data_IF_202292318866
#
_entry.id   IF_202292318866
#
_cell.length_a   1.000
_cell.length_b   1.000
_cell.length_c   1.000
_cell.angle_alpha   90.00
_cell.angle_beta   90.00
_cell.angle_gamma   90.00
#
_symmetry.space_group_name_H-M   'P 1'
#
loop_
_entity.id
_entity.type
_entity.pdbx_description
1 polymer ?
#
# COMPACT_ATOMS: atom_id res chain seq x y z
N UNK A 1 4.96 -12.30 -3.65
CA UNK A 1 5.33 -10.22 -3.39
C UNK A 1 6.89 -10.33 -4.31
N UNK A 2 7.77 -11.00 -3.73
CA UNK A 2 9.21 -11.08 -4.18
C UNK A 2 9.21 -11.98 -5.61
N UNK A 3 8.57 -12.86 -6.01
CA UNK A 3 9.33 -13.23 -7.01
C UNK A 3 8.08 -12.71 -8.30
N UNK A 4 6.81 -12.06 -7.88
CA UNK A 4 6.01 -11.63 -8.92
C UNK A 4 7.00 -10.08 -9.25
N UNK A 5 7.55 -9.72 -8.24
CA UNK A 5 8.12 -7.85 -8.26
C UNK A 5 9.08 -8.26 -9.13
N UNK A 6 9.89 -9.18 -9.10
CA UNK A 6 10.96 -9.89 -10.41
C UNK A 6 10.15 -9.31 -11.61
N UNK A 7 9.08 -9.72 -12.29
CA UNK A 7 8.44 -9.84 -13.16
C UNK A 7 7.16 -8.26 -13.82
N UNK A 8 7.45 -7.50 -12.61
CA UNK A 8 6.96 -5.96 -12.59
C UNK A 8 8.08 -5.21 -12.43
N UNK A 9 8.95 -5.22 -12.45
CA UNK A 9 10.04 -4.40 -12.38
C UNK A 9 10.12 -4.07 -11.38
N UNK A 10 9.51 -4.75 -10.34
CA UNK A 10 10.06 -3.62 -8.89
C UNK A 10 10.53 -4.32 -7.96
N UNK A 11 11.26 -5.07 -7.89
CA UNK A 11 11.87 -6.25 -7.12
C UNK A 11 12.83 -5.45 -6.38
N UNK A 12 13.58 -3.90 -5.97
CA UNK A 12 14.27 -3.14 -5.29
C UNK A 12 13.29 -2.89 -4.75
N UNK A 13 12.26 -2.41 -4.60
CA UNK A 13 11.40 -1.57 -3.73
C UNK A 13 10.77 -2.20 -2.89
N UNK A 14 9.81 -3.95 -3.86
CA UNK A 14 9.65 -4.78 -2.87
C UNK A 14 10.58 -4.90 -1.96
N UNK A 15 11.81 -5.98 -2.45
CA UNK A 15 12.64 -6.58 -1.21
C UNK A 15 13.07 -5.57 0.06
N UNK A 16 12.60 -4.07 -0.16
CA UNK A 16 12.87 -3.09 1.11
C UNK A 16 11.24 -3.48 2.10
N UNK A 17 10.73 -3.19 1.08
CA UNK A 17 9.14 -3.23 1.52
C UNK A 17 9.16 -4.91 2.77
N UNK A 18 9.65 -5.32 2.04
CA UNK A 18 9.52 -6.93 2.80
C UNK A 18 10.34 -6.76 3.68
N UNK A 19 11.28 -6.66 3.85
CA UNK A 19 12.56 -6.19 4.91
C UNK A 19 12.21 -5.34 6.08
N UNK A 20 11.42 -4.36 6.16
CA UNK A 20 10.93 -3.48 7.01
C UNK A 20 9.40 -4.47 7.68
N UNK A 21 8.70 -5.27 6.70
CA UNK A 21 7.70 -5.71 7.13
C UNK A 21 8.21 -6.96 8.13
N UNK A 22 9.36 -7.43 7.73
CA UNK A 22 9.61 -8.61 8.62
C UNK A 22 10.73 -8.32 9.95
N UNK A 23 10.74 -7.42 10.23
CA UNK A 23 11.02 -6.65 11.76
C UNK A 23 10.02 -6.48 12.65
N UNK A 24 10.07 -5.83 13.60
CA UNK A 24 9.05 -5.41 14.72
C UNK A 24 8.90 -4.18 14.37
N UNK A 25 7.91 -3.38 14.97
CA UNK A 25 7.52 -2.42 15.00
C UNK A 25 8.81 -1.04 14.81
N UNK A 26 8.96 -0.31 14.11
CA UNK A 26 10.08 0.45 13.71
C UNK A 26 9.86 1.74 14.42
N UNK A 27 8.77 2.20 14.67
CA UNK A 27 8.27 3.65 15.63
C UNK A 27 7.94 3.23 16.74
N UNK A 28 8.39 4.39 17.60
CA UNK A 28 8.45 4.10 18.87
C UNK A 28 7.34 5.63 19.27
N UNK A 29 6.25 5.08 20.39
CA UNK A 29 5.80 6.64 21.02
C UNK A 29 6.13 6.59 22.48
N UNK A 30 6.76 7.29 22.74
CA UNK A 30 6.91 7.56 24.31
C UNK A 30 6.35 8.52 25.36
N UNK A 31 5.86 8.42 26.17
CA UNK A 31 4.92 8.84 27.25
C UNK A 31 5.67 10.01 27.20
N UNK A 32 4.93 11.27 27.04
CA UNK A 32 4.76 12.47 27.49
C UNK A 32 5.83 13.02 26.11
N UNK A 33 5.48 12.49 25.06
CA UNK A 33 6.22 12.60 23.98
C UNK A 33 5.40 12.46 22.64
N UNK A 34 4.48 11.70 22.79
CA UNK A 34 3.64 11.38 21.88
C UNK A 34 2.78 11.93 20.61
N UNK A 35 2.32 13.72 20.70
CA UNK A 35 2.12 14.39 19.82
C UNK A 35 3.39 14.68 18.99
N UNK A 36 4.83 14.74 19.51
CA UNK A 36 5.85 15.09 18.82
C UNK A 36 6.04 13.55 17.66
N UNK A 37 5.84 12.26 18.23
CA UNK A 37 6.32 11.22 17.50
C UNK A 37 5.05 11.06 16.56
N UNK A 38 3.83 11.68 16.75
CA UNK A 38 2.96 10.97 15.68
C UNK A 38 2.97 12.20 14.54
N UNK A 39 3.61 13.63 14.95
CA UNK A 39 3.73 14.43 14.15
C UNK A 39 4.88 14.38 13.45
N UNK A 40 6.56 13.45 13.80
CA UNK A 40 7.09 13.15 12.90
C UNK A 40 6.65 11.73 12.42
N UNK A 41 6.09 11.08 12.68
CA UNK A 41 5.34 9.73 11.30
C UNK A 41 4.19 10.39 10.74
N UNK A 42 3.86 11.33 10.54
CA UNK A 42 2.79 11.99 9.32
C UNK A 42 3.68 12.18 8.56
N UNK A 43 4.98 12.96 8.61
CA UNK A 43 6.04 13.79 7.40
C UNK A 43 6.07 12.44 6.37
N UNK A 44 6.57 10.98 7.03
CA UNK A 44 6.73 10.12 6.31
C UNK A 44 5.68 9.35 5.54
N UNK A 45 4.14 9.43 5.95
CA UNK A 45 3.30 9.17 5.78
C UNK A 45 3.00 9.23 4.03
N UNK A 46 2.55 8.22 3.41
CA UNK A 46 2.88 8.05 1.90
C UNK A 46 0.79 8.50 1.95
N UNK A 47 0.13 8.85 1.09
CA UNK A 47 -1.18 9.33 0.83
C UNK A 47 -1.56 7.38 0.35
N UNK A 48 -2.32 7.08 0.89
CA UNK A 48 -3.01 5.72 0.46
C UNK A 48 -1.88 4.02 0.47
N UNK A 49 -1.33 4.65 1.09
CA UNK A 49 -0.44 3.15 1.22
C UNK A 49 1.05 3.40 2.78
N UNK A 50 0.27 2.43 3.77
CA UNK A 50 1.18 2.23 4.73
C UNK A 50 2.71 1.86 3.83
N UNK A 51 2.73 1.08 3.13
CA UNK A 51 3.19 -0.20 2.78
C UNK A 51 4.52 0.79 1.52
N UNK A 52 4.35 1.99 1.32
CA UNK A 52 4.97 3.35 0.66
C UNK A 52 5.51 3.95 1.60
N UNK A 53 4.76 4.22 2.83
CA UNK A 53 5.18 4.65 4.06
C UNK A 53 6.83 4.23 4.83
N UNK A 54 6.60 2.93 4.71
CA UNK A 54 7.84 2.11 4.81
C UNK A 54 8.76 2.44 4.07
N UNK A 55 8.79 1.96 2.82
CA UNK A 55 9.63 2.48 1.97
C UNK A 55 10.47 3.34 1.90
N UNK A 56 9.34 4.66 1.90
CA UNK A 56 9.45 6.23 2.19
C UNK A 56 10.64 6.33 3.56
N UNK A 57 10.61 5.87 4.75
CA UNK A 57 11.18 6.02 5.60
C UNK A 57 12.28 5.41 5.42
N UNK A 58 12.79 4.15 5.08
CA UNK A 58 13.84 3.54 4.38
C UNK A 58 15.16 4.35 3.49
N UNK A 59 14.01 5.00 2.44
CA UNK A 59 15.10 5.49 1.59
C UNK A 59 15.29 7.17 2.21
N UNK A 60 14.88 8.01 2.61
CA UNK A 60 15.05 9.03 3.65
C UNK A 60 16.31 8.04 4.93
N UNK A 61 15.92 7.21 5.26
CA UNK A 61 17.37 6.82 6.69
C UNK A 61 18.35 6.73 5.61
N UNK A 62 18.15 6.21 4.35
CA UNK A 62 19.82 6.05 3.45
C UNK A 62 20.14 6.88 3.00
N UNK A 63 19.32 7.94 2.34
CA UNK A 63 19.66 9.54 2.06
C UNK A 63 20.72 10.17 3.46
N UNK A 64 19.80 9.71 4.46
CA UNK A 64 20.61 10.34 5.98
C UNK A 64 21.87 9.54 6.56
N UNK A 65 22.21 9.04 5.21
CA UNK A 65 23.43 7.92 5.54
C UNK A 65 23.07 7.07 6.70
N UNK A 66 22.33 6.88 6.63
CA UNK A 66 22.04 5.41 7.77
C UNK A 66 22.14 6.33 9.47
N UNK A 67 22.10 7.39 9.41
CA UNK A 67 22.48 8.05 10.99
C UNK A 67 21.42 7.60 11.88
N UNK A 68 22.35 7.28 12.97
CA UNK A 68 21.33 6.96 14.34
C UNK A 68 20.70 7.81 14.60
N UNK A 69 21.15 9.27 14.68
CA UNK A 69 20.54 10.93 15.28
C UNK A 69 19.60 11.04 14.69
N UNK A 70 19.70 10.59 12.89
CA UNK A 70 18.23 11.21 12.50
C UNK A 70 16.90 10.20 12.77
N UNK A 71 17.19 8.59 12.85
CA UNK A 71 16.55 7.76 13.60
C UNK A 71 15.90 8.12 15.18
N UNK A 72 16.53 8.86 15.81
CA UNK A 72 16.38 9.40 17.16
C UNK A 72 15.48 10.95 17.00
N UNK A 73 15.33 11.68 16.34
CA UNK A 73 15.06 13.03 16.02
C UNK A 73 13.41 12.50 15.20
N UNK A 74 13.04 11.60 14.49
CA UNK A 74 12.19 10.94 14.06
C UNK A 74 11.21 9.85 14.95
N UNK A 75 11.85 9.63 16.00
CA UNK A 75 11.25 7.97 16.69
C UNK A 75 10.90 6.98 16.63
N UNK A 76 12.51 6.48 15.51
CA UNK A 76 12.91 5.05 14.65
C UNK A 76 13.75 4.78 15.61
N UNK A 77 13.42 3.51 15.85
CA UNK A 77 13.88 2.36 16.43
C UNK A 77 15.70 1.94 15.58
N UNK A 78 16.38 2.27 15.85
CA UNK A 78 17.86 2.46 15.01
C UNK A 78 17.82 1.07 15.03
N UNK A 79 18.42 0.09 15.64
CA UNK A 79 18.25 -1.41 16.12
C UNK A 79 17.48 -2.10 15.21
N UNK A 80 16.05 -1.50 14.61
CA UNK A 80 15.15 -2.38 14.11
C UNK A 80 15.51 -2.04 12.65
N UNK A 81 15.79 -0.78 12.66
CA UNK A 81 16.19 -0.12 11.08
C UNK A 81 17.77 -1.33 10.72
N UNK A 82 18.65 -0.74 11.76
CA UNK A 82 19.88 -2.30 11.03
C UNK A 82 19.27 -3.34 11.13
N UNK A 83 18.91 -4.23 11.88
CA UNK A 83 17.79 -5.38 11.37
C UNK A 83 17.03 -5.62 9.81
N UNK A 84 16.35 -4.49 9.76
CA UNK A 84 15.87 -4.11 8.07
C UNK A 84 16.94 -4.64 7.53
N UNK A 85 18.32 -3.59 7.52
CA UNK A 85 19.10 -3.79 6.16
C UNK A 85 20.33 -5.30 6.34
N UNK A 86 19.80 -5.56 7.54
CA UNK A 86 20.10 -6.97 7.51
C UNK A 86 19.89 -8.30 7.33
N UNK A 87 18.44 -8.25 7.18
CA UNK A 87 17.30 -8.93 6.33
C UNK A 87 17.26 -8.46 4.88
N UNK A 88 17.46 -6.90 4.46
CA UNK A 88 17.65 -6.58 3.13
C UNK A 88 18.74 -7.70 2.29
N UNK A 89 19.75 -7.22 2.79
CA UNK A 89 21.16 -8.02 2.25
C UNK A 89 20.96 -9.64 2.09
N UNK A 90 20.60 -10.15 3.13
CA UNK A 90 20.27 -11.48 2.89
C UNK A 90 19.16 -12.16 1.40
N UNK A 91 18.20 -11.50 1.68
CA UNK A 91 16.95 -11.18 1.01
C UNK A 91 17.98 -11.40 -0.47
N UNK A 92 18.49 -10.38 -0.79
CA UNK A 92 18.93 -10.11 -1.90
C UNK A 92 20.03 -11.04 -2.29
N UNK A 93 20.83 -11.37 -1.29
CA UNK A 93 22.07 -12.23 -2.00
C UNK A 93 21.06 -13.72 -2.13
N UNK A 94 19.79 -14.41 -1.64
CA UNK A 94 18.99 -15.24 -1.87
C UNK A 94 18.45 -14.58 -3.49
N UNK A 95 18.52 -13.92 -3.98
CA UNK A 95 17.30 -13.47 -4.70
C UNK A 95 18.33 -13.73 -6.05
N UNK A 96 19.92 -12.68 -5.75
CA UNK A 96 20.55 -13.68 -6.79
C UNK A 96 21.55 -15.03 -7.25
N UNK A 97 21.47 -15.74 -5.81
CA UNK A 97 21.97 -17.05 -5.60
C UNK A 97 20.80 -18.02 -7.28
N UNK A 98 18.91 -17.22 -6.52
CA UNK A 98 18.14 -17.74 -7.60
C UNK A 98 18.01 -17.10 -8.77
N UNK A 99 19.11 -16.71 -9.80
CA UNK A 99 18.88 -15.57 -10.87
C UNK A 99 17.65 -14.77 -10.90
N UNK A 100 17.11 -14.20 -9.71
CA UNK A 100 16.12 -13.23 -9.92
C UNK A 100 16.42 -11.97 -9.79
N UNK A 101 16.65 -11.51 -11.49
CA UNK A 101 17.49 -9.97 -11.61
C UNK A 101 16.52 -9.09 -10.55
N UNK A 102 17.46 -7.92 -10.46
CA UNK A 102 17.20 -6.86 -9.46
C UNK A 102 17.05 -5.34 -10.40
N UNK A 103 15.43 -4.98 -10.38
CA UNK A 103 15.05 -3.47 -10.93
C UNK A 103 14.47 -2.94 -10.29
N UNK A 104 14.66 -1.02 -10.49
CA UNK A 104 14.37 -0.16 -9.85
C UNK A 104 13.38 0.23 -10.75
N UNK A 105 12.02 0.50 -10.40
CA UNK A 105 10.63 1.06 -10.68
C UNK A 105 10.50 2.29 -10.08
N UNK A 106 10.18 3.39 -11.31
CA UNK A 106 9.86 4.78 -11.18
C UNK A 106 7.92 4.47 -10.88
N UNK A 107 8.21 4.97 -9.72
CA UNK A 107 6.76 4.52 -8.63
C UNK A 107 5.66 5.22 -9.71
N UNK A 108 4.51 5.21 -9.89
CA UNK A 108 3.24 5.69 -10.69
C UNK A 108 1.86 5.84 -9.44
N UNK A 109 1.43 7.02 -9.77
CA UNK A 109 0.80 7.61 -8.46
C UNK A 109 -0.65 7.59 -8.22
N UNK A 110 -1.18 7.56 -7.50
CA UNK A 110 -2.57 7.69 -6.25
C UNK A 110 -3.45 8.14 -7.03
N UNK A 111 -4.83 7.63 -6.36
CA UNK A 111 -6.37 8.39 -7.54
C UNK A 111 -7.01 8.75 -5.79
N UNK A 112 -7.21 9.89 -5.28
CA UNK A 112 -8.09 10.67 -4.09
C UNK A 112 -9.71 9.87 -4.48
N UNK A 113 -10.41 9.76 -3.45
CA UNK A 113 -11.75 9.41 -3.14
C UNK A 113 -12.46 8.70 -1.92
N UNK A 114 -13.40 9.95 -1.27
CA UNK A 114 -13.83 10.00 -0.13
C UNK A 114 -14.43 8.67 1.12
N UNK A 115 -14.70 9.13 2.46
CA UNK A 115 -14.74 7.75 3.36
C UNK A 115 -15.76 6.65 3.49
N UNK A 116 -15.83 5.93 4.49
CA UNK A 116 -15.34 5.70 6.14
C UNK A 116 -14.57 4.39 6.53
N UNK A 117 -13.65 4.20 7.24
CA UNK A 117 -12.84 3.03 7.49
C UNK A 117 -13.56 1.54 8.16
N UNK A 118 -14.72 1.09 7.19
CA UNK A 118 -14.84 -0.29 7.66
C UNK A 118 -14.71 -1.20 6.62
N UNK A 119 -13.83 -2.32 5.99
CA UNK A 119 -13.88 -2.85 5.30
C UNK A 119 -14.60 -4.56 5.50
N UNK A 120 -14.66 -5.14 4.48
CA UNK A 120 -14.90 -6.57 4.85
C UNK A 120 -14.38 -7.56 4.07
N UNK A 121 -13.70 -8.66 4.89
CA UNK A 121 -12.96 -9.45 4.17
C UNK A 121 -13.80 -10.14 2.81
N UNK A 122 -12.83 -9.83 2.11
CA UNK A 122 -13.40 -10.71 0.49
C UNK A 122 -13.43 -12.10 1.23
N UNK A 123 -12.39 -13.09 1.91
CA UNK A 123 -12.37 -14.15 1.46
C UNK A 123 -13.48 -14.58 2.81
N UNK A 124 -13.47 -14.32 4.22
CA UNK A 124 -14.50 -14.74 5.04
C UNK A 124 -15.93 -14.01 5.59
N UNK A 125 -15.69 -12.51 4.75
CA UNK A 125 -16.95 -12.27 5.13
C UNK A 125 -16.93 -11.17 6.31
N UNK A 126 -15.86 -11.17 7.23
CA UNK A 126 -15.83 -10.75 8.67
C UNK A 126 -15.67 -9.17 8.44
N UNK A 127 -16.59 -8.16 9.33
CA UNK A 127 -16.06 -6.63 9.33
C UNK A 127 -14.49 -6.78 10.14
N UNK A 128 -14.20 -5.52 9.55
CA UNK A 128 -12.57 -5.71 10.07
C UNK A 128 -12.40 -3.94 10.13
N UNK A 129 -11.99 -3.26 10.61
CA UNK A 129 -11.18 -1.78 10.96
C UNK A 129 -10.15 -1.52 10.52
N UNK A 130 -9.68 -0.11 9.87
CA UNK A 130 -8.38 0.40 10.13
C UNK A 130 -7.89 0.87 11.46
N UNK A 131 -6.29 -0.04 11.52
CA UNK A 131 -5.80 0.25 12.55
C UNK A 131 -5.58 1.64 12.89
N UNK A 132 -5.27 2.41 13.70
CA UNK A 132 -5.21 4.22 13.88
C UNK A 132 -3.79 4.51 13.64
N UNK A 133 -2.89 3.74 13.50
CA UNK A 133 -1.53 3.91 13.49
C UNK A 133 -1.80 4.30 11.64
N UNK A 134 -2.68 3.51 10.86
CA UNK A 134 -2.53 3.37 9.19
C UNK A 134 -2.25 5.08 8.78
N UNK A 135 -1.93 5.07 8.14
CA UNK A 135 -1.74 6.47 7.13
C UNK A 135 -3.30 6.47 6.76
N UNK A 136 -3.98 5.90 6.20
CA UNK A 136 -5.43 5.55 5.84
C UNK A 136 -5.88 5.95 6.60
N UNK A 137 -6.01 5.47 8.07
CA UNK A 137 -7.06 5.94 9.31
C UNK A 137 -7.28 7.74 8.74
N UNK A 138 -6.94 8.50 8.33
CA UNK A 138 -6.60 10.33 8.71
C UNK A 138 -7.03 10.42 7.23
N UNK A 139 -7.21 10.42 6.12
CA UNK A 139 -7.06 11.02 5.02
C UNK A 139 -8.59 11.47 4.88
N UNK A 140 -9.28 11.17 5.41
CA UNK A 140 -11.09 11.81 5.68
C UNK A 140 -11.88 11.00 4.42
N UNK A 141 -10.84 9.95 3.48
CA UNK A 141 -11.37 9.20 2.37
C UNK A 141 -11.34 7.42 2.56
N UNK A 142 -12.06 7.03 2.10
CA UNK A 142 -11.57 5.59 1.91
C UNK A 142 -12.05 4.55 0.39
N UNK A 143 -10.62 4.32 0.20
CA UNK A 143 -10.75 3.35 -1.27
C UNK A 143 -11.93 2.25 -1.37
N UNK A 144 -11.87 1.89 -2.62
CA UNK A 144 -13.02 0.93 -2.59
C UNK A 144 -12.24 -0.67 -2.06
N UNK A 145 -11.16 -0.44 -2.50
CA UNK A 145 -10.32 -1.77 -2.38
C UNK A 145 -9.11 -1.67 -1.57
N UNK A 146 -8.80 -2.59 -0.42
CA UNK A 146 -7.34 -2.35 -0.08
C UNK A 146 -7.30 -3.63 0.50
N UNK A 147 -5.64 -3.91 0.42
CA UNK A 147 -4.83 -4.69 0.88
C UNK A 147 -3.99 -4.79 2.15
N UNK A 148 -4.41 -5.70 3.27
CA UNK A 148 -3.41 -4.96 4.50
C UNK A 148 -2.33 -6.69 4.67
N UNK A 149 -2.01 -6.18 5.18
CA UNK A 149 -0.19 -6.96 5.52
C UNK A 149 -0.71 -8.10 7.01
N UNK A 150 -1.37 -7.60 8.08
CA UNK A 150 -1.67 -8.81 9.16
C UNK A 150 -3.14 -7.68 9.68
N UNK A 151 -3.94 -8.70 9.88
CA UNK A 151 -5.09 -8.68 10.79
C UNK A 151 -4.94 -8.75 12.54
N UNK A 152 -4.98 -7.93 13.53
CA UNK A 152 -4.82 -7.97 14.90
C UNK A 152 -6.05 -8.39 15.48
N UNK A 153 -6.51 -9.67 16.10
CA UNK A 153 -7.32 -9.98 16.50
C UNK A 153 -7.49 -9.04 18.35
N UNK A 154 -8.32 -7.91 18.19
CA UNK A 154 -8.55 -7.66 19.64
C UNK A 154 -10.28 -7.55 20.28
N UNK A 155 -10.75 -6.87 20.82
CA UNK A 155 -12.37 -6.18 21.18
C UNK A 155 -12.77 -5.88 19.82
N UNK A 156 -11.92 -5.95 18.92
CA UNK A 156 -12.36 -4.97 17.50
C UNK A 156 -10.98 -6.25 16.32
N UNK A 157 -11.14 -6.42 15.43
CA UNK A 157 -10.77 -6.54 14.50
C UNK A 157 -10.06 -5.46 13.78
N UNK A 158 -8.28 -5.13 14.19
CA UNK A 158 -7.49 -3.84 12.88
C UNK A 158 -6.97 -4.57 12.05
N UNK A 159 -7.09 -4.39 10.42
CA UNK A 159 -6.14 -4.42 10.06
C UNK A 159 -5.23 -3.64 9.82
N UNK A 160 -3.57 -4.16 10.07
CA UNK A 160 -2.29 -3.38 10.06
C UNK A 160 -1.53 -3.27 8.56
N UNK A 161 -0.85 -2.26 8.28
CA UNK A 161 -0.38 -1.69 6.83
C UNK A 161 -1.06 -2.28 5.96
N UNK A 162 -1.73 -1.70 5.41
CA UNK A 162 -2.88 -1.13 4.52
C UNK A 162 -2.08 -0.65 3.38
N UNK A 163 -2.86 -1.08 1.86
CA UNK A 163 -2.54 -0.04 0.93
C UNK A 163 -3.72 -0.38 0.05
N UNK A 164 -3.78 0.49 -0.70
CA UNK A 164 -5.24 0.99 -1.39
C UNK A 164 -4.75 0.48 -2.93
N UNK A 165 -6.27 -0.41 -3.33
CA UNK A 165 -5.95 -1.10 -4.45
C UNK A 165 -6.93 -1.09 -5.54
N UNK A 166 -6.53 -0.86 -6.84
CA UNK A 166 -7.73 -0.97 -8.00
C UNK A 166 -8.52 -2.75 -7.97
N UNK A 167 -9.74 -2.90 -7.65
CA UNK A 167 -9.94 -3.81 -7.88
C UNK A 167 -9.95 -4.75 -9.43
N UNK A 168 -9.42 -4.29 -10.63
CA UNK A 168 -9.06 -4.82 -11.81
C UNK A 168 -7.53 -5.53 -11.61
N UNK A 169 -6.92 -4.61 -10.65
CA UNK A 169 -5.56 -5.73 -10.41
C UNK A 169 -5.54 -6.90 -9.73
N UNK A 170 -6.98 -7.00 -8.92
CA UNK A 170 -6.86 -7.63 -7.99
C UNK A 170 -7.45 -9.26 -8.98
N UNK A 171 -8.41 -8.58 -10.00
CA UNK A 171 -8.82 -9.78 -10.68
C UNK A 171 -7.69 -10.00 -11.64
N UNK A 172 -6.78 -9.47 -12.07
CA UNK A 172 -5.96 -9.48 -13.07
C UNK A 172 -4.23 -10.59 -12.34
N UNK A 173 -4.33 -9.92 -11.54
CA UNK A 173 -3.16 -10.89 -10.57
C UNK A 173 -3.75 -12.16 -9.79
N UNK A 174 -4.75 -12.11 -9.75
CA UNK A 174 -5.35 -13.32 -8.69
C UNK A 174 -7.07 -13.62 -9.11
N UNK A 175 -6.91 -14.05 -10.71
CA UNK A 175 -8.02 -14.78 -11.44
C UNK A 175 -9.35 -15.62 -11.02
N UNK A 176 -8.04 -16.67 -10.53
CA UNK A 176 -8.38 -17.72 -9.62
C UNK A 176 -9.44 -17.45 -8.34
N UNK A 177 -9.30 -16.38 -8.03
CA UNK A 177 -9.61 -15.81 -6.93
C UNK A 177 -10.72 -14.33 -6.26
N UNK A 178 -10.76 -14.03 -7.58
CA UNK A 178 -11.08 -12.38 -7.63
C UNK A 178 -11.69 -12.24 -9.37
N UNK A 179 -13.02 -12.08 -9.22
CA UNK A 179 -13.96 -11.59 -10.45
C UNK A 179 -14.55 -10.22 -10.59
N UNK A 180 -14.10 -9.38 -11.43
CA UNK A 180 -14.95 -7.98 -11.32
C UNK A 180 -16.37 -8.07 -11.60
N UNK A 181 -17.17 -8.27 -10.90
CA UNK A 181 -18.57 -7.80 -11.29
C UNK A 181 -18.61 -6.30 -11.83
N UNK A 182 -19.15 -6.71 -12.98
CA UNK A 182 -19.54 -5.07 -13.86
C UNK A 182 -20.97 -4.50 -12.70
N UNK A 183 -20.25 -3.40 -11.93
CA UNK A 183 -21.36 -2.64 -11.47
C UNK A 183 -22.49 -2.73 -12.48
N UNK A 184 -23.89 -2.79 -11.79
CA UNK A 184 -25.21 -2.22 -12.24
C UNK A 184 -25.44 -0.70 -13.21
N UNK A 185 -24.36 0.07 -12.19
CA UNK A 185 -23.87 1.85 -12.66
C UNK A 185 -23.25 1.76 -14.06
N UNK A 186 -22.10 0.63 -13.93
CA UNK A 186 -21.01 1.01 -15.20
C UNK A 186 -21.68 0.20 -16.44
N UNK A 187 -22.87 -0.79 -16.41
CA UNK A 187 -23.71 -1.02 -17.27
C UNK A 187 -24.72 -0.14 -17.81
N UNK A 188 -25.28 0.79 -16.85
CA UNK A 188 -26.08 1.88 -17.26
C UNK A 188 -25.21 2.82 -18.18
N UNK A 189 -24.27 3.09 -17.40
CA UNK A 189 -23.53 4.18 -17.75
C UNK A 189 -22.46 3.49 -19.76
N UNK A 190 -22.86 2.23 -19.84
CA UNK A 190 -22.08 1.94 -20.83
C UNK A 190 -23.19 2.27 -22.00
N UNK A 191 -24.16 1.91 -21.48
CA UNK A 191 -25.69 1.74 -22.07
C UNK A 191 -26.32 3.03 -22.63
N UNK A 192 -26.02 4.05 -21.94
CA UNK A 192 -26.09 5.80 -21.79
C UNK A 192 -25.15 6.20 -22.86
N UNK A 193 -23.45 5.71 -22.65
CA UNK A 193 -22.61 6.30 -23.31
C UNK A 193 -23.26 5.75 -25.17
N UNK A 194 -22.92 4.54 -25.40
CA UNK A 194 -23.77 3.78 -26.40
C UNK A 194 -24.55 4.32 -27.17
N UNK A 195 -25.91 4.78 -26.53
CA UNK A 195 -27.29 5.97 -27.16
C UNK A 195 -26.71 7.03 -27.35
N UNK A 196 -25.84 7.55 -26.42
CA UNK A 196 -25.51 8.75 -27.23
C UNK A 196 -24.41 9.03 -28.57
N UNK A 197 -23.75 7.94 -28.76
CA UNK A 197 -22.93 7.72 -29.79
C UNK A 197 -23.37 7.38 -31.09
N UNK A 198 -24.76 6.43 -30.84
CA UNK A 198 -25.49 6.02 -31.94
C UNK A 198 -26.41 7.16 -32.33
N UNK A 199 -26.68 8.26 -31.25
CA UNK A 199 -27.35 9.63 -31.68
C UNK A 199 -26.60 10.17 -32.38
N UNK A 200 -25.34 10.69 -32.36
CA UNK A 200 -24.71 11.33 -32.74
C UNK A 200 -24.21 10.90 -34.53
N UNK A 201 -23.90 9.70 -34.40
CA UNK A 201 -23.99 8.88 -35.76
C UNK A 201 -25.03 9.21 -36.68
N UNK A 202 -26.02 8.99 -35.95
CA UNK A 202 -27.64 9.62 -36.81
C UNK A 202 -27.43 10.79 -37.51
N UNK A 203 -27.08 11.92 -36.59
CA UNK A 203 -27.21 13.51 -36.66
C UNK A 203 -26.00 13.58 -38.21
N UNK A 204 -24.80 13.17 -37.82
CA UNK A 204 -23.77 13.57 -38.84
C UNK A 204 -24.24 12.65 -40.26
N UNK A 205 -24.99 11.54 -40.32
CA UNK A 205 -25.38 11.06 -41.23
C UNK A 205 -26.84 11.39 -42.59
N UNK A 206 -27.08 12.50 -41.52
CA UNK A 206 -28.28 13.68 -42.17
C UNK A 206 -27.80 14.93 -43.06
N UNK A 207 -26.25 15.05 -42.92
CA UNK A 207 -25.48 16.32 -43.81
C UNK A 207 -25.41 16.13 -44.93
#
# INVERSE_FOLDING_TARGET
>A
MLIIAVDMDCSDESLTIVSMLSVPAIFFRPKGREEESDAAREKFAVPESDHLTYLNVYMQWKTNNYSAQWCNEHFIHIKAMRKVREVRGQLKDIMIQQKMPSSPVEMIGTSSGNGIGVYVNMRTGMPCHLHPTSALFGMGYTPDYIVYHELVMTSKEYMQCVTAVDGNWLAELGPMFYTVKESTKTRLEKRRRAREDLSAMEEDGSS
#
